data_IF_125942236813
#
_entry.id   IF_125942236813
#
_cell.length_a   1.000
_cell.length_b   1.000
_cell.length_c   1.000
_cell.angle_alpha   90.00
_cell.angle_beta   90.00
_cell.angle_gamma   90.00
#
_symmetry.space_group_name_H-M   'P 1'
#
loop_
_entity.id
_entity.type
_entity.pdbx_description
1 polymer ?
#
# COMPACT_ATOMS: atom_id res chain seq x y z
N UNK A 1 -35.52 -5.48 -4.37
CA UNK A 1 -35.23 -5.62 -2.93
C UNK A 1 -33.56 -5.17 -3.06
N UNK A 2 -33.46 -4.14 -1.98
CA UNK A 2 -31.83 -3.81 -1.64
C UNK A 2 -31.59 -4.32 -0.80
N UNK A 3 -30.45 -5.12 -0.93
CA UNK A 3 -29.59 -5.24 0.38
C UNK A 3 -28.72 -3.81 0.37
N UNK A 4 -28.62 -3.32 1.44
CA UNK A 4 -27.66 -2.18 1.77
C UNK A 4 -26.34 -2.94 2.30
N UNK A 5 -25.67 -2.99 1.80
CA UNK A 5 -24.16 -3.16 2.11
C UNK A 5 -23.11 -1.87 2.52
N UNK A 6 -22.40 -1.37 3.39
CA UNK A 6 -21.67 -0.85 3.53
C UNK A 6 -20.40 -1.71 3.74
N UNK A 7 -19.73 -1.86 3.13
CA UNK A 7 -18.26 -2.92 3.04
C UNK A 7 -16.98 -1.78 2.74
N UNK A 8 -16.57 -1.19 3.37
CA UNK A 8 -14.54 -0.75 2.81
C UNK A 8 -13.27 -1.82 3.16
N UNK A 9 -12.71 -1.87 2.14
CA UNK A 9 -11.27 -2.65 2.11
C UNK A 9 -10.57 -1.82 2.42
N UNK A 10 -9.46 -1.91 3.53
CA UNK A 10 -8.02 -1.07 3.17
C UNK A 10 -6.95 -1.85 3.09
N UNK A 11 -6.02 -1.45 2.13
CA UNK A 11 -5.00 -2.42 2.00
C UNK A 11 -3.37 -1.40 2.78
N UNK A 12 -2.88 -1.32 3.65
CA UNK A 12 -1.68 -0.54 4.19
C UNK A 12 -0.09 -1.56 3.37
N UNK A 13 0.38 -1.01 2.48
CA UNK A 13 1.22 -1.49 1.87
C UNK A 13 2.15 -1.03 1.93
N UNK A 14 3.27 -1.33 2.93
CA UNK A 14 4.95 -0.68 3.06
C UNK A 14 5.63 -1.20 3.11
N UNK A 15 6.43 -0.65 1.18
CA UNK A 15 7.69 -1.13 0.65
C UNK A 15 8.87 -0.63 1.68
N UNK A 16 10.11 -1.66 2.02
CA UNK A 16 11.37 -0.71 2.45
C UNK A 16 12.04 -1.47 1.39
N UNK A 17 13.43 -0.48 0.84
CA UNK A 17 14.65 -0.62 0.14
C UNK A 17 15.66 -0.70 0.97
N UNK A 18 16.53 -1.24 0.86
CA UNK A 18 17.71 -0.83 1.91
C UNK A 18 19.27 -1.22 1.44
N UNK A 19 19.84 0.02 1.25
CA UNK A 19 21.44 -0.15 0.80
C UNK A 19 22.35 -0.17 1.68
N UNK A 20 23.23 -1.07 1.69
CA UNK A 20 24.15 -0.66 2.32
C UNK A 20 25.66 0.24 1.16
N UNK A 21 26.55 1.09 1.62
CA UNK A 21 27.42 1.64 1.51
C UNK A 21 28.71 2.12 2.09
N UNK A 22 29.76 1.92 1.31
CA UNK A 22 31.22 2.58 2.51
C UNK A 22 31.49 4.00 2.15
N UNK A 23 30.26 4.57 1.21
CA UNK A 23 30.59 6.07 0.93
C UNK A 23 29.24 6.52 1.00
N UNK A 24 29.05 7.83 1.70
CA UNK A 24 28.07 8.60 1.19
C UNK A 24 27.64 9.07 0.00
N UNK A 25 28.73 9.69 -0.50
CA UNK A 25 28.70 10.05 -1.91
C UNK A 25 28.19 9.05 -2.87
N UNK A 26 28.02 7.71 -2.52
CA UNK A 26 27.55 6.36 -3.27
C UNK A 26 25.73 6.51 -3.51
N UNK A 27 25.40 6.90 -2.49
CA UNK A 27 24.10 7.10 -2.17
C UNK A 27 23.21 8.40 -2.92
N UNK A 28 24.16 9.34 -3.44
CA UNK A 28 23.32 10.26 -4.27
C UNK A 28 22.71 9.66 -5.46
N UNK A 29 23.65 9.10 -6.28
CA UNK A 29 22.67 8.79 -7.25
C UNK A 29 21.54 7.40 -7.29
N UNK A 30 21.58 6.72 -6.00
CA UNK A 30 20.64 6.22 -5.70
C UNK A 30 19.31 6.66 -5.24
N UNK A 31 19.30 7.43 -4.34
CA UNK A 31 18.38 8.61 -3.94
C UNK A 31 17.96 9.43 -5.13
N UNK A 32 18.64 9.49 -6.06
CA UNK A 32 18.07 10.76 -7.36
C UNK A 32 17.38 9.87 -7.63
N UNK A 33 17.97 8.73 -8.15
CA UNK A 33 16.75 7.52 -8.95
C UNK A 33 15.24 7.04 -8.42
N UNK A 34 15.39 7.10 -7.09
CA UNK A 34 14.67 6.75 -6.52
C UNK A 34 13.07 8.04 -6.16
N UNK A 35 13.95 9.22 -6.14
CA UNK A 35 13.30 10.49 -6.12
C UNK A 35 12.89 10.79 -7.84
N UNK A 36 13.30 10.48 -8.70
CA UNK A 36 12.73 10.42 -10.44
C UNK A 36 11.69 9.01 -10.23
N UNK A 37 11.35 8.42 -9.52
CA UNK A 37 10.65 6.99 -9.53
C UNK A 37 9.46 7.32 -8.72
N UNK A 38 9.91 8.18 -7.39
CA UNK A 38 9.08 8.10 -6.15
C UNK A 38 8.50 9.53 -5.94
N UNK A 39 9.43 10.98 -6.32
CA UNK A 39 9.34 12.07 -5.75
C UNK A 39 7.49 12.38 -6.23
N UNK A 40 7.57 14.15 -6.18
CA UNK A 40 6.12 14.33 -6.12
C UNK A 40 5.55 14.24 -6.94
N UNK A 41 5.98 14.54 -8.97
CA UNK A 41 5.12 14.08 -10.23
C UNK A 41 4.43 12.71 -10.12
N UNK A 42 6.08 11.94 -9.65
CA UNK A 42 5.53 10.33 -9.45
C UNK A 42 4.39 9.85 -8.47
N UNK A 43 4.59 10.38 -7.46
CA UNK A 43 3.41 10.08 -6.01
C UNK A 43 1.75 10.59 -6.77
N UNK A 44 2.05 11.50 -7.67
CA UNK A 44 1.03 12.03 -8.40
C UNK A 44 0.31 10.81 -8.98
N UNK A 45 1.14 9.99 -9.97
CA UNK A 45 0.80 9.07 -11.34
C UNK A 45 0.55 8.09 -10.60
N UNK A 46 1.46 7.75 -9.40
CA UNK A 46 1.36 6.57 -8.70
C UNK A 46 -0.57 6.47 -8.06
N UNK A 47 -0.85 7.28 -7.53
CA UNK A 47 -2.32 7.64 -7.07
C UNK A 47 -3.51 7.42 -7.85
N UNK A 48 -2.99 8.48 -8.88
CA UNK A 48 -4.14 8.28 -10.22
C UNK A 48 -4.40 6.81 -10.90
N UNK A 49 -3.08 6.09 -11.13
CA UNK A 49 -2.71 4.67 -11.80
C UNK A 49 -4.15 3.76 -11.04
N UNK A 50 -3.73 4.09 -9.16
CA UNK A 50 -4.10 3.32 -8.31
C UNK A 50 -6.05 3.60 -8.45
N UNK A 51 -6.18 4.82 -8.26
CA UNK A 51 -8.00 4.82 -8.62
C UNK A 51 -8.14 4.15 -9.20
N UNK A 52 -7.78 4.68 -10.48
CA UNK A 52 -8.10 4.39 -12.07
C UNK A 52 -8.16 2.80 -12.26
N UNK A 53 -7.23 1.88 -11.69
CA UNK A 53 -7.16 0.00 -11.48
C UNK A 53 -8.21 -0.06 -10.57
N UNK A 54 -9.12 1.11 -9.42
CA UNK A 54 -10.05 0.44 -8.65
C UNK A 54 -11.26 0.62 -8.96
N UNK A 55 -11.29 1.59 -10.06
CA UNK A 55 -13.02 1.80 -10.89
C UNK A 55 -13.00 3.05 -10.68
N UNK A 56 -12.33 3.90 -9.96
CA UNK A 56 -12.92 4.38 -9.02
C UNK A 56 -12.76 6.69 -10.04
N UNK A 57 -13.58 6.65 -9.19
CA UNK A 57 -13.82 8.16 -9.66
C UNK A 57 -13.12 9.48 -9.03
N UNK A 58 -11.91 9.95 -9.00
CA UNK A 58 -11.19 11.08 -8.91
C UNK A 58 -11.74 12.22 -8.70
N UNK A 59 -12.08 12.71 -7.63
CA UNK A 59 -12.28 13.85 -6.86
C UNK A 59 -11.32 15.11 -6.23
N UNK A 60 -10.36 14.72 -5.86
CA UNK A 60 -9.42 15.54 -5.20
C UNK A 60 -7.98 14.66 -5.09
N UNK A 61 -7.19 15.51 -5.64
CA UNK A 61 -5.57 14.81 -5.23
C UNK A 61 -4.57 16.20 -4.95
N UNK A 62 -3.80 16.07 -3.75
CA UNK A 62 -2.73 16.89 -3.38
C UNK A 62 -1.67 16.08 -3.04
N UNK A 63 -0.46 16.60 -3.75
CA UNK A 63 0.93 16.20 -3.49
C UNK A 63 1.75 17.07 -2.92
N UNK A 64 2.65 16.83 -2.28
CA UNK A 64 4.11 17.88 -1.16
C UNK A 64 5.38 17.32 -1.25
N UNK A 65 6.01 17.59 -1.84
CA UNK A 65 7.61 17.76 -1.74
C UNK A 65 8.02 17.49 -0.51
N UNK A 66 8.52 16.62 -0.02
CA UNK A 66 9.79 16.87 1.52
C UNK A 66 11.23 17.51 0.39
N UNK A 67 12.20 17.86 1.40
CA UNK A 67 12.87 18.03 1.54
C UNK A 67 14.44 17.09 2.61
N UNK A 68 15.13 17.04 1.76
CA UNK A 68 16.16 17.10 0.33
C UNK A 68 15.64 16.15 -0.77
N UNK A 69 14.49 14.82 -0.23
CA UNK A 69 13.84 14.34 -1.22
C UNK A 69 12.64 13.34 -0.62
N UNK A 70 11.94 12.87 -0.98
CA UNK A 70 10.78 12.12 -0.90
C UNK A 70 9.46 12.95 -1.07
N UNK A 71 8.14 12.66 -0.84
CA UNK A 71 6.89 13.12 -1.20
C UNK A 71 5.81 12.48 -0.22
N UNK A 72 4.91 13.34 -0.14
CA UNK A 72 3.59 12.84 0.56
C UNK A 72 2.35 13.09 -0.66
N UNK A 73 1.33 12.15 -0.87
CA UNK A 73 0.11 12.85 -1.81
C UNK A 73 -0.92 11.91 -0.99
N UNK A 74 -2.26 12.63 -0.99
CA UNK A 74 -3.46 12.55 -0.79
C UNK A 74 -4.76 12.34 -2.12
N UNK A 75 -5.15 11.52 -2.23
CA UNK A 75 -6.23 11.22 -3.48
C UNK A 75 -7.68 10.92 -2.51
N UNK A 76 -8.62 11.83 -3.00
CA UNK A 76 -10.37 11.31 -2.35
C UNK A 76 -10.74 10.98 -4.18
N UNK A 77 -11.27 10.23 -3.79
CA UNK A 77 -12.27 8.60 -4.54
C UNK A 77 -13.75 8.55 -4.29
N UNK A 78 -14.50 8.45 -5.09
CA UNK A 78 -15.30 8.13 -5.03
C UNK A 78 -16.00 6.75 -6.11
N UNK A 79 -17.50 6.57 -6.15
CA UNK A 79 -17.84 5.45 -7.10
C UNK A 79 -18.51 6.40 -8.43
N UNK A 80 -18.13 5.85 -9.08
CA UNK A 80 -18.54 6.34 -10.58
C UNK A 80 -20.26 6.16 -11.27
N UNK A 81 -20.92 5.27 -10.28
CA UNK A 81 -21.85 5.05 -10.62
C UNK A 81 -23.05 5.79 -9.68
N UNK A 82 -22.80 6.50 -8.88
CA UNK A 82 -24.01 6.80 -7.90
C UNK A 82 -24.72 7.89 -8.24
N UNK A 83 -25.74 7.75 -8.21
CA UNK A 83 -27.08 8.71 -8.28
C UNK A 83 -27.48 8.79 -6.93
N UNK A 84 -27.20 9.67 -6.25
CA UNK A 84 -27.96 10.22 -4.77
C UNK A 84 -27.53 9.72 -3.71
N UNK A 85 -26.69 10.27 -2.47
CA UNK A 85 -26.55 10.93 -1.75
C UNK A 85 -25.71 9.52 -0.61
N UNK A 86 -24.93 9.29 -1.11
CA UNK A 86 -23.73 8.16 -0.22
C UNK A 86 -22.86 8.68 -0.73
N UNK A 87 -22.09 9.74 0.22
CA UNK A 87 -20.46 9.69 0.95
C UNK A 87 -19.39 8.80 0.70
N UNK A 88 -19.49 7.70 0.14
CA UNK A 88 -18.90 6.41 0.02
C UNK A 88 -17.53 7.09 -0.03
N UNK A 89 -16.59 8.27 0.73
CA UNK A 89 -15.56 8.10 0.57
C UNK A 89 -14.45 7.36 0.34
N UNK A 90 -13.85 6.70 -0.50
CA UNK A 90 -12.77 6.13 -0.63
C UNK A 90 -12.00 7.39 -0.76
N UNK A 91 -10.41 6.50 0.13
CA UNK A 91 -8.89 7.41 -0.25
C UNK A 91 -7.83 6.89 -0.45
N UNK A 92 -6.89 7.28 -0.95
CA UNK A 92 -5.43 6.85 -1.20
C UNK A 92 -5.02 7.42 -0.27
N UNK A 93 -3.95 7.54 0.78
CA UNK A 93 -2.68 8.00 1.11
C UNK A 93 -1.53 7.99 0.71
N UNK A 94 -0.31 8.20 0.65
CA UNK A 94 0.90 7.54 -0.09
C UNK A 94 2.17 8.50 0.69
N UNK A 95 3.28 7.74 1.14
CA UNK A 95 4.68 9.19 1.52
C UNK A 95 5.82 8.12 0.90
N UNK A 96 6.54 8.70 0.45
CA UNK A 96 8.11 8.27 0.41
C UNK A 96 9.18 9.13 1.21
N UNK A 97 9.82 8.05 1.92
CA UNK A 97 10.85 8.23 3.02
C UNK A 97 12.11 8.20 2.25
N UNK A 98 13.97 9.00 2.37
CA UNK A 98 14.63 8.71 2.12
C UNK A 98 15.88 8.85 3.65
N UNK A 99 16.04 7.70 4.51
CA UNK A 99 16.53 7.91 5.44
C UNK A 99 18.24 7.56 5.19
N UNK A 100 19.22 7.64 5.43
CA UNK A 100 20.96 7.76 6.22
C UNK A 100 21.01 7.33 6.91
N UNK A 101 21.87 6.46 7.51
CA UNK A 101 22.34 6.24 8.69
C UNK A 101 24.06 6.00 7.90
N UNK A 102 25.12 6.01 8.87
CA UNK A 102 26.19 5.89 8.69
C UNK A 102 26.40 4.97 7.93
N UNK A 103 25.79 3.78 7.61
CA UNK A 103 26.04 2.70 7.11
C UNK A 103 24.80 2.07 5.70
N UNK A 104 24.01 2.77 6.02
CA UNK A 104 23.00 2.31 4.89
C UNK A 104 22.08 3.37 4.75
N UNK A 105 21.81 3.54 3.74
CA UNK A 105 20.40 4.15 2.93
C UNK A 105 19.43 2.99 2.69
N UNK A 106 18.21 3.86 2.84
CA UNK A 106 16.89 3.21 3.52
C UNK A 106 15.63 4.33 2.82
N UNK A 107 15.27 3.71 1.61
CA UNK A 107 14.00 3.72 1.45
C UNK A 107 12.59 3.31 1.36
N UNK A 108 11.88 4.39 1.86
CA UNK A 108 10.12 3.19 2.33
C UNK A 108 9.31 4.64 1.66
N UNK A 109 8.23 3.42 0.88
CA UNK A 109 6.94 4.04 0.27
C UNK A 109 5.94 3.47 1.10
N UNK A 110 5.14 4.27 1.77
CA UNK A 110 4.36 3.85 2.47
C UNK A 110 2.86 3.76 1.39
N UNK A 111 1.65 3.46 1.39
CA UNK A 111 0.40 3.35 0.62
C UNK A 111 -0.29 2.73 1.89
N UNK A 112 -1.71 3.69 2.01
CA UNK A 112 -2.76 3.76 2.17
C UNK A 112 -4.00 3.45 1.46
N UNK A 113 -5.16 2.20 1.09
CA UNK A 113 -5.28 2.61 0.05
C UNK A 113 -6.87 2.12 1.20
N UNK A 114 -7.99 2.94 0.61
CA UNK A 114 -9.74 2.14 1.45
C UNK A 114 -10.75 2.26 0.47
N UNK A 115 -10.94 1.76 0.32
CA UNK A 115 -12.05 1.83 -1.07
C UNK A 115 -13.41 0.72 -0.67
N UNK A 116 -14.33 1.45 -1.25
CA UNK A 116 -15.89 0.76 -1.23
C UNK A 116 -16.10 0.69 -2.43
N UNK A 117 -15.25 0.76 -3.21
CA UNK A 117 -15.77 0.14 -5.03
C UNK A 117 -15.14 -1.01 -5.29
N UNK A 118 -13.72 -1.06 -5.80
CA UNK A 118 -12.74 -2.23 -6.09
C UNK A 118 -12.04 -2.87 -4.76
N UNK A 119 -11.13 -3.89 -5.00
CA UNK A 119 -10.37 -4.54 -4.02
C UNK A 119 -9.01 -4.36 -3.93
N UNK A 120 -8.37 -3.59 -2.94
CA UNK A 120 -6.96 -3.07 -3.24
C UNK A 120 -5.95 -3.72 -2.54
N UNK A 121 -6.53 -5.07 -2.23
CA UNK A 121 -5.71 -6.37 -2.39
C UNK A 121 -5.14 -6.57 -3.42
N UNK A 122 -6.29 -6.13 -4.92
CA UNK A 122 -5.55 -6.51 -6.24
C UNK A 122 -4.22 -5.64 -6.41
N UNK A 123 -3.61 -5.06 -6.05
CA UNK A 123 -2.93 -4.22 -6.44
C UNK A 123 -1.47 -4.67 -5.99
N UNK A 124 -1.72 -5.58 -5.05
CA UNK A 124 -0.35 -5.45 -4.02
C UNK A 124 0.80 -6.56 -5.43
N UNK A 125 0.21 -7.21 -6.20
CA UNK A 125 1.23 -7.57 -7.22
C UNK A 125 2.21 -6.63 -8.01
N UNK A 126 0.96 -6.16 -8.86
CA UNK A 126 1.37 -4.97 -9.44
C UNK A 126 2.31 -3.92 -8.98
N UNK A 127 2.23 -3.33 -7.70
CA UNK A 127 3.05 -2.62 -6.52
C UNK A 127 4.34 -3.19 -6.16
N UNK A 128 4.16 -4.51 -6.27
CA UNK A 128 5.66 -5.56 -5.85
C UNK A 128 6.58 -5.44 -6.89
N UNK A 129 5.77 -5.55 -8.24
CA UNK A 129 6.31 -5.67 -9.58
C UNK A 129 7.15 -4.30 -10.08
N UNK A 130 6.16 -3.15 -9.37
CA UNK A 130 7.06 -1.93 -9.87
C UNK A 130 8.04 -1.26 -8.73
N UNK A 131 7.86 -1.57 -7.76
CA UNK A 131 8.68 -1.31 -6.40
C UNK A 131 10.02 -2.16 -6.19
N UNK A 132 9.24 -3.30 -6.40
CA UNK A 132 10.36 -4.46 -6.34
C UNK A 132 11.04 -4.11 -4.75
N UNK A 133 10.78 -4.42 -3.59
CA UNK A 133 10.71 -4.17 -2.07
C UNK A 133 11.66 -5.29 -1.68
N UNK A 134 12.82 -5.00 -0.64
CA UNK A 134 13.53 -5.80 -0.28
C UNK A 134 12.90 -6.42 0.81
N UNK A 135 11.97 -5.57 1.71
CA UNK A 135 10.78 -5.92 2.49
C UNK A 135 9.66 -5.42 2.29
N UNK A 136 8.56 -5.71 2.66
CA UNK A 136 7.28 -5.87 3.06
C UNK A 136 6.83 -5.96 3.37
N UNK A 137 5.76 -4.98 4.24
CA UNK A 137 4.65 -5.24 5.29
C UNK A 137 3.55 -5.43 4.82
N UNK A 138 2.41 -6.18 4.73
CA UNK A 138 1.12 -5.85 4.13
C UNK A 138 -0.03 -6.19 5.20
N UNK A 139 -1.09 -5.32 5.18
CA UNK A 139 -2.02 -4.97 6.19
C UNK A 139 -3.44 -5.04 5.57
N UNK A 140 -4.44 -5.82 5.88
CA UNK A 140 -5.29 -6.04 4.56
C UNK A 140 -6.62 -5.91 5.51
N UNK A 141 -7.55 -5.43 6.33
CA UNK A 141 -8.92 -5.20 6.50
C UNK A 141 -9.96 -4.93 6.03
N UNK A 142 -10.63 -6.00 6.13
CA UNK A 142 -12.37 -5.42 5.63
C UNK A 142 -13.18 -4.94 6.87
N UNK A 143 -13.85 -3.72 6.81
CA UNK A 143 -15.48 -3.43 7.53
C UNK A 143 -16.12 -3.19 6.83
N UNK A 144 -17.26 -3.40 8.10
CA UNK A 144 -18.45 -3.02 7.36
C UNK A 144 -19.56 -4.16 7.82
N UNK A 145 -20.58 -3.81 7.60
CA UNK A 145 -21.56 -3.95 7.92
C UNK A 145 -22.78 -4.78 7.08
N UNK A 146 -23.56 -5.64 6.49
CA UNK A 146 -24.61 -5.70 5.61
C UNK A 146 -25.82 -6.28 6.62
N UNK A 147 -26.78 -5.52 5.88
CA UNK A 147 -28.27 -5.90 6.35
C UNK A 147 -28.60 -6.90 5.43
N UNK A 148 -29.60 -8.11 5.83
CA UNK A 148 -30.40 -9.05 5.31
C UNK A 148 -31.89 -8.94 5.41
N UNK A 149 -32.44 -8.75 4.39
CA UNK A 149 -34.08 -8.92 4.76
C UNK A 149 -34.13 -10.17 5.33
N UNK A 150 -34.77 -10.07 6.68
CA UNK A 150 -35.09 -11.44 7.57
C UNK A 150 -33.75 -11.56 8.21
N UNK A 151 -32.75 -11.37 8.22
CA UNK A 151 -31.56 -12.25 8.79
C UNK A 151 -30.92 -10.93 9.89
N UNK A 152 -31.47 -9.66 9.22
CA UNK A 152 -30.79 -8.10 10.45
C UNK A 152 -29.30 -7.96 9.93
N UNK A 153 -28.96 -7.19 10.84
CA UNK A 153 -27.57 -7.04 10.45
C UNK A 153 -26.56 -8.20 10.79
N UNK A 154 -25.53 -8.16 9.55
CA UNK A 154 -24.78 -9.24 9.72
C UNK A 154 -23.59 -8.66 9.52
N UNK A 155 -22.44 -9.08 10.19
CA UNK A 155 -20.43 -9.20 10.30
C UNK A 155 -20.47 -9.47 8.69
N UNK A 156 -20.05 -8.48 7.78
CA UNK A 156 -19.57 -9.03 6.29
C UNK A 156 -18.01 -9.65 6.47
N UNK A 157 -18.66 -11.32 6.51
CA UNK A 157 -16.98 -11.74 6.34
C UNK A 157 -16.81 -11.61 4.73
N UNK A 158 -16.09 -11.23 4.26
CA UNK A 158 -15.27 -11.58 3.02
C UNK A 158 -13.87 -12.02 3.21
N UNK A 159 -14.10 -13.05 2.49
CA UNK A 159 -12.81 -13.74 2.18
C UNK A 159 -11.44 -12.55 1.60
N UNK A 160 -10.70 -12.87 2.70
CA UNK A 160 -9.11 -12.15 2.57
C UNK A 160 -8.86 -12.41 0.99
N UNK A 161 -7.84 -11.89 0.38
CA UNK A 161 -7.58 -12.29 -0.90
C UNK A 161 -6.58 -12.99 -0.76
N UNK A 162 -6.65 -14.21 -1.31
CA UNK A 162 -6.04 -15.33 -1.51
C UNK A 162 -4.06 -14.84 -2.15
N UNK A 163 -3.55 -15.82 -1.36
CA UNK A 163 -2.61 -15.30 -1.75
C UNK A 163 -1.58 -14.13 -1.30
N UNK A 164 -1.87 -13.56 -0.85
CA UNK A 164 -1.38 -11.75 -0.06
C UNK A 164 -0.11 -12.42 -0.03
N UNK A 165 0.62 -13.32 0.94
CA UNK A 165 1.40 -14.17 1.52
C UNK A 165 2.39 -15.09 0.69
N UNK A 166 2.36 -15.16 -0.55
CA UNK A 166 2.60 -16.33 -1.49
C UNK A 166 2.38 -14.97 -2.32
N UNK A 167 3.79 -14.57 -2.65
CA UNK A 167 4.47 -13.63 -3.31
C UNK A 167 5.76 -14.28 -3.81
N UNK A 168 5.75 -13.98 -5.37
CA UNK A 168 6.84 -14.86 -6.63
C UNK A 168 7.81 -13.94 -6.01
N UNK A 169 9.16 -14.83 -5.44
CA UNK A 169 10.60 -14.07 -5.26
C UNK A 169 10.86 -13.87 -3.78
N UNK A 170 9.36 -14.38 -2.47
CA UNK A 170 9.28 -13.20 -1.37
C UNK A 170 9.59 -14.53 -0.65
N UNK A 171 9.83 -14.55 0.91
CA UNK A 171 9.87 -15.39 1.42
C UNK A 171 8.75 -14.76 3.20
N UNK A 172 8.05 -15.65 3.57
CA UNK A 172 7.16 -15.24 4.36
C UNK A 172 8.08 -15.21 5.69
N UNK A 173 8.06 -13.73 6.52
CA UNK A 173 8.94 -13.68 7.66
C UNK A 173 7.85 -14.10 8.95
N UNK A 174 6.45 -12.97 8.61
CA UNK A 174 5.44 -13.55 9.91
C UNK A 174 4.18 -13.25 9.25
N UNK A 175 3.16 -13.95 9.92
CA UNK A 175 1.90 -13.88 9.71
C UNK A 175 1.37 -13.91 10.93
N UNK A 176 0.26 -12.99 10.60
CA UNK A 176 -1.12 -12.49 11.60
C UNK A 176 -2.51 -12.55 10.92
N UNK A 177 -3.52 -13.61 11.46
CA UNK A 177 -4.98 -13.48 10.82
C UNK A 177 -5.64 -13.54 11.62
N UNK A 178 -6.33 -12.41 12.26
CA UNK A 178 -7.31 -12.84 14.11
C UNK A 178 -8.78 -12.88 13.58
N UNK A 179 -8.99 -13.32 12.01
CA UNK A 179 -10.34 -13.11 11.56
C UNK A 179 -10.04 -13.17 10.49
N UNK A 180 -11.75 -13.24 10.05
CA UNK A 180 -11.96 -13.69 8.29
C UNK A 180 -12.06 -12.05 7.66
N UNK A 181 -11.31 -10.89 8.81
CA UNK A 181 -11.47 -9.51 8.44
C UNK A 181 -9.94 -8.75 8.59
N UNK A 182 -9.34 -9.27 8.90
CA UNK A 182 -7.70 -8.65 9.46
C UNK A 182 -6.28 -9.54 8.82
N UNK A 183 -5.75 -9.13 7.89
CA UNK A 183 -4.29 -9.94 7.47
C UNK A 183 -3.40 -9.15 7.76
N UNK A 184 -2.12 -9.42 8.69
CA UNK A 184 -0.81 -8.76 8.43
C UNK A 184 0.10 -10.05 7.74
N UNK A 185 1.03 -9.49 6.55
CA UNK A 185 2.15 -10.41 6.46
C UNK A 185 3.24 -8.95 6.41
N UNK A 186 4.24 -10.06 7.06
CA UNK A 186 5.80 -9.63 6.46
C UNK A 186 6.90 -10.75 5.37
N UNK A 187 6.76 -9.39 4.62
CA UNK A 187 7.60 -10.80 3.73
C UNK A 187 8.95 -10.05 3.19
N UNK A 188 10.42 -10.78 2.68
CA UNK A 188 11.45 -10.59 2.40
C UNK A 188 11.66 -10.74 1.53
N UNK A 189 12.16 -10.49 0.26
CA UNK A 189 12.43 -10.80 -1.11
C UNK A 189 14.08 -11.40 -1.00
N UNK A 190 13.68 -12.85 -1.74
CA UNK A 190 14.80 -13.87 -1.60
C UNK A 190 16.45 -13.08 -2.84
N UNK A 191 16.50 -12.23 -2.84
CA UNK A 191 17.30 -11.33 -3.40
C UNK A 191 18.49 -10.57 -2.58
N UNK A 192 17.69 -10.57 -1.19
CA UNK A 192 18.43 -9.73 0.16
C UNK A 192 19.12 -10.29 0.74
N UNK A 193 20.12 -11.09 0.72
CA UNK A 193 20.58 -12.00 1.14
C UNK A 193 22.19 -11.63 2.35
N UNK A 194 22.66 -10.19 2.05
CA UNK A 194 23.25 -9.85 2.45
C UNK A 194 22.88 -8.80 3.33
N UNK A 195 21.67 -8.25 3.41
CA UNK A 195 20.41 -7.50 4.32
C UNK A 195 20.20 -8.09 5.25
N UNK A 196 20.35 -9.21 5.14
CA UNK A 196 19.62 -10.44 6.62
C UNK A 196 20.86 -10.18 8.15
N UNK A 197 21.83 -9.97 7.54
CA UNK A 197 23.01 -9.89 9.02
C UNK A 197 22.47 -8.73 9.58
N UNK A 198 22.22 -7.55 9.03
CA UNK A 198 21.92 -5.53 9.11
C UNK A 198 20.79 -5.65 9.99
N UNK A 199 20.21 -6.39 9.73
CA UNK A 199 19.19 -6.13 10.57
C UNK A 199 18.91 -7.18 11.46
N UNK A 200 19.37 -8.10 12.02
CA UNK A 200 20.03 -8.20 13.26
C UNK A 200 20.87 -7.16 13.99
N UNK A 201 20.99 -6.84 13.59
CA UNK A 201 22.19 -6.05 14.44
C UNK A 201 21.45 -4.05 14.75
N UNK A 202 19.93 -4.11 14.50
CA UNK A 202 18.86 -3.11 14.71
C UNK A 202 18.04 -4.06 15.59
#
# INVERSE_FOLDING_TARGET
>A
MSNLSSVTRSLSFNAHNLRAFENVSATDDWFCSLEEAYGEAQMERLLVTIAESLDAKILNISTVPYKPFGASGALMMGQQSQSLGHLDASHIAAHSYFDISDKFAHFRLELEISSCAGDPGAQVQNLIEQIQPDFLQIDYRVRGISWRQGAGVCKQSSKLPVGLDKQSGYQLVSKRSDSDSEYLALLRSNLAPELADVLQSL
#
